data_IF_648578058931
#
_entry.id   IF_648578058931
#
_cell.length_a   1.000
_cell.length_b   1.000
_cell.length_c   1.000
_cell.angle_alpha   90.00
_cell.angle_beta   90.00
_cell.angle_gamma   90.00
#
_symmetry.space_group_name_H-M   'P 1'
#
loop_
_entity.id
_entity.type
_entity.pdbx_description
1 polymer ?
#
# COMPACT_ATOMS: atom_id res chain seq x y z
N UNK A 1 -3.71 -0.46 -15.91
CA UNK A 1 -2.93 0.03 -14.52
C UNK A 1 -2.95 -1.45 -13.80
N UNK A 2 -2.04 -1.69 -13.11
CA UNK A 2 -2.08 -3.35 -12.49
C UNK A 2 -1.13 -2.87 -11.05
N UNK A 3 -2.62 -2.66 -10.65
CA UNK A 3 -1.83 -2.93 -8.70
C UNK A 3 -1.90 -3.95 -8.69
N UNK A 4 -1.05 -4.15 -7.19
CA UNK A 4 -0.97 -5.40 -6.50
C UNK A 4 -1.39 -5.07 -4.92
N UNK A 5 -1.78 -6.44 -4.59
CA UNK A 5 -1.99 -6.34 -3.24
C UNK A 5 -0.71 -6.25 -2.16
N UNK A 6 -0.80 -5.73 -0.82
CA UNK A 6 0.28 -5.53 0.14
C UNK A 6 -0.45 -5.61 1.19
N UNK A 7 0.27 -6.42 2.14
CA UNK A 7 0.04 -6.72 3.33
C UNK A 7 0.29 -5.56 4.47
N UNK A 8 -0.04 -5.00 5.47
CA UNK A 8 0.31 -4.15 6.31
C UNK A 8 0.79 -4.40 7.60
N UNK A 9 1.80 -3.95 8.15
CA UNK A 9 2.11 -4.15 9.91
C UNK A 9 0.77 -4.60 10.50
N UNK A 10 -0.49 -4.05 10.64
CA UNK A 10 -1.38 -4.29 11.22
C UNK A 10 -2.21 -5.59 11.19
N UNK A 11 -1.77 -5.81 9.29
CA UNK A 11 -2.41 -7.29 9.02
C UNK A 11 -3.02 -6.80 8.08
N UNK A 12 -3.57 -5.46 7.66
CA UNK A 12 -4.74 -5.23 7.02
C UNK A 12 -3.71 -5.26 5.37
N UNK A 13 -4.79 -5.86 4.10
CA UNK A 13 -4.10 -5.45 3.02
C UNK A 13 -5.14 -4.16 2.40
N UNK A 14 -4.07 -3.59 1.33
CA UNK A 14 -4.27 -2.93 0.77
C UNK A 14 -3.83 -2.98 -1.15
N UNK A 15 -4.18 -2.52 -1.99
CA UNK A 15 -4.05 -2.06 -2.98
C UNK A 15 -2.43 -1.04 -3.31
N UNK A 16 -1.89 -1.43 -3.75
CA UNK A 16 -1.00 -0.80 -4.37
C UNK A 16 0.00 -0.79 -5.52
N UNK A 17 0.39 0.65 -6.25
CA UNK A 17 0.96 0.17 -7.80
C UNK A 17 2.31 -0.81 -7.11
N UNK A 18 2.59 -1.49 -9.37
CA UNK A 18 3.77 -2.20 -9.14
C UNK A 18 4.65 -1.91 -8.52
N UNK A 19 5.52 -0.45 -8.59
CA UNK A 19 6.39 -0.12 -8.69
C UNK A 19 6.74 -0.57 -6.88
N UNK A 20 5.87 -0.25 -6.23
CA UNK A 20 6.15 -1.10 -4.69
C UNK A 20 6.75 -1.46 -4.06
N UNK A 21 7.19 -2.05 -3.22
CA UNK A 21 8.39 -3.47 -3.23
C UNK A 21 7.77 -3.40 -1.23
N UNK A 22 7.93 -4.58 -0.83
CA UNK A 22 8.36 -5.15 0.61
C UNK A 22 9.17 -4.49 0.79
N UNK A 23 8.68 -3.70 2.75
CA UNK A 23 9.83 -2.81 2.84
C UNK A 23 9.72 -1.53 2.96
N UNK A 24 9.02 -0.93 1.73
CA UNK A 24 8.86 0.18 1.20
C UNK A 24 8.05 1.22 2.10
N UNK A 25 8.25 2.27 2.60
CA UNK A 25 7.44 3.29 3.37
C UNK A 25 6.19 3.78 2.39
N UNK A 26 5.01 3.87 2.73
CA UNK A 26 4.08 4.33 2.01
C UNK A 26 2.88 4.92 2.93
N UNK A 27 2.72 5.89 2.46
CA UNK A 27 1.67 6.86 2.80
C UNK A 27 -0.24 6.53 2.51
N UNK A 28 -0.60 5.63 3.51
CA UNK A 28 -2.08 5.39 3.34
C UNK A 28 -2.97 6.16 4.00
N UNK A 29 -4.14 6.39 3.20
CA UNK A 29 -5.52 6.70 3.74
C UNK A 29 -5.95 5.69 4.81
N UNK A 30 -6.03 5.69 5.98
CA UNK A 30 -6.12 4.92 6.65
C UNK A 30 -7.85 4.80 7.06
N UNK A 31 -8.87 5.54 6.66
CA UNK A 31 -10.21 5.76 6.40
C UNK A 31 -10.73 4.84 5.34
N UNK A 32 -10.37 5.05 3.78
CA UNK A 32 -10.17 3.89 2.98
C UNK A 32 -9.60 3.10 2.51
N UNK A 33 -8.12 2.97 3.68
CA UNK A 33 -7.40 1.93 3.24
C UNK A 33 -6.78 2.07 2.01
N UNK A 34 -6.39 3.19 1.69
CA UNK A 34 -5.84 3.52 -0.01
C UNK A 34 -4.48 4.06 -0.08
N UNK A 35 -3.76 3.62 -0.85
CA UNK A 35 -2.69 3.99 -1.19
C UNK A 35 -2.59 5.51 -1.39
N UNK A 36 -1.61 6.29 -1.14
CA UNK A 36 -1.50 7.96 -1.14
C UNK A 36 -0.12 7.75 -2.17
N UNK A 37 0.86 7.83 -1.05
CA UNK A 37 1.83 8.13 -1.81
C UNK A 37 3.29 7.24 -1.33
N UNK A 38 4.21 7.40 -1.80
CA UNK A 38 5.46 6.36 -1.47
C UNK A 38 6.50 7.68 -0.81
N UNK A 39 6.80 7.23 0.14
CA UNK A 39 7.66 7.77 1.30
C UNK A 39 9.26 8.22 0.66
#
# INVERSE_FOLDING_TARGET
SSYKPAVLENGLSIQVPPFIEAGDNVVIDTRNLEYIKKI
#
